data_IF_779239460074
#
_entry.id   IF_779239460074
#
_cell.length_a   1.000
_cell.length_b   1.000
_cell.length_c   1.000
_cell.angle_alpha   90.00
_cell.angle_beta   90.00
_cell.angle_gamma   90.00
#
_symmetry.space_group_name_H-M   'P 1'
#
loop_
_entity.id
_entity.type
_entity.pdbx_description
1 polymer ?
#
# COMPACT_ATOMS: atom_id res chain seq x y z
N UNK A 1 49.94 8.04 0.03
CA UNK A 1 48.99 7.86 -0.57
C UNK A 1 47.49 6.91 -0.01
N UNK A 2 47.23 7.70 0.93
CA UNK A 2 46.11 7.08 2.07
C UNK A 2 45.13 7.82 1.89
N UNK A 3 44.75 8.82 1.76
CA UNK A 3 43.39 9.50 1.67
C UNK A 3 42.34 8.88 0.65
N UNK A 4 42.97 7.91 -0.46
CA UNK A 4 41.67 7.58 -1.54
C UNK A 4 40.79 6.20 -0.88
N UNK A 5 41.26 5.12 0.09
CA UNK A 5 40.66 4.35 0.82
C UNK A 5 39.55 4.87 1.63
N UNK A 6 40.47 6.00 2.61
CA UNK A 6 39.42 6.34 2.99
C UNK A 6 37.79 7.64 2.73
N UNK A 7 38.57 7.69 1.87
CA UNK A 7 37.39 8.97 0.91
C UNK A 7 36.63 7.60 0.50
N UNK A 8 36.85 7.01 -0.15
CA UNK A 8 35.75 5.73 -0.80
C UNK A 8 35.04 4.92 0.49
N UNK A 9 35.72 5.10 1.60
CA UNK A 9 34.98 3.90 2.48
C UNK A 9 33.77 4.78 2.99
N UNK A 10 34.25 6.47 3.90
CA UNK A 10 33.43 6.80 4.00
C UNK A 10 32.12 7.53 3.04
N UNK A 11 32.35 7.35 1.66
CA UNK A 11 31.10 7.54 0.12
C UNK A 11 30.35 6.27 0.24
N UNK A 12 31.45 5.20 0.78
CA UNK A 12 30.07 4.08 1.16
C UNK A 12 29.25 4.18 1.97
N UNK A 13 29.70 4.32 3.31
CA UNK A 13 28.94 4.85 4.46
C UNK A 13 27.69 5.90 4.16
N UNK A 14 28.31 6.82 3.55
CA UNK A 14 27.07 8.16 3.75
C UNK A 14 26.18 8.08 2.84
N UNK A 15 26.74 7.21 1.37
CA UNK A 15 25.60 6.87 0.48
C UNK A 15 24.68 5.39 1.49
N UNK A 16 25.02 4.57 1.63
CA UNK A 16 24.19 3.51 2.63
C UNK A 16 23.14 4.59 3.48
N UNK A 17 23.90 5.01 4.07
CA UNK A 17 22.82 6.09 5.24
C UNK A 17 22.05 6.55 4.69
N UNK A 18 22.04 7.40 3.35
CA UNK A 18 21.04 8.06 2.41
C UNK A 18 20.09 7.22 2.52
N UNK A 19 20.18 6.12 1.60
CA UNK A 19 19.07 5.33 1.00
C UNK A 19 18.56 4.42 1.90
N UNK A 20 18.97 4.50 2.94
CA UNK A 20 18.20 4.07 4.44
C UNK A 20 17.03 5.22 5.12
N UNK A 21 17.49 6.02 4.80
CA UNK A 21 16.83 7.58 5.49
C UNK A 21 15.75 7.40 4.38
N UNK A 22 16.02 7.58 3.09
CA UNK A 22 14.87 7.57 2.20
C UNK A 22 13.98 6.37 2.20
N UNK A 23 14.25 5.34 1.96
CA UNK A 23 13.80 4.25 2.17
C UNK A 23 12.44 3.90 3.60
N UNK A 24 12.96 4.75 4.63
CA UNK A 24 12.25 4.72 5.79
C UNK A 24 10.98 5.51 5.80
N UNK A 25 11.80 6.64 4.97
CA UNK A 25 10.64 7.95 4.85
C UNK A 25 9.75 7.37 3.75
N UNK A 26 10.09 6.70 2.61
CA UNK A 26 9.10 6.61 1.84
C UNK A 26 8.17 5.49 2.46
N UNK A 27 8.55 4.76 3.22
CA UNK A 27 7.71 3.43 4.20
C UNK A 27 6.88 4.41 4.91
N UNK A 28 6.99 5.37 5.41
CA UNK A 28 5.93 5.78 6.88
C UNK A 28 5.13 7.03 6.02
N UNK A 29 5.43 7.33 4.58
CA UNK A 29 4.70 8.01 3.80
C UNK A 29 3.58 7.10 3.07
N UNK A 30 4.20 5.99 2.86
CA UNK A 30 3.51 4.96 2.06
C UNK A 30 2.34 4.43 3.14
N UNK A 31 2.96 3.96 4.24
CA UNK A 31 1.83 3.85 5.21
C UNK A 31 0.70 4.96 5.73
N UNK A 32 1.29 5.90 5.54
CA UNK A 32 -0.10 6.64 5.74
C UNK A 32 -1.00 7.07 4.62
N UNK A 33 -0.61 6.81 3.43
CA UNK A 33 -1.35 7.07 2.27
C UNK A 33 -2.10 5.23 2.25
N UNK A 34 -2.02 4.29 2.79
CA UNK A 34 -2.28 3.38 2.91
C UNK A 34 -3.66 3.39 3.97
N UNK A 35 -3.67 4.05 5.47
CA UNK A 35 -4.01 4.78 5.81
C UNK A 35 -5.10 5.78 5.61
N UNK A 36 -4.96 6.85 4.74
CA UNK A 36 -5.50 7.78 3.85
C UNK A 36 -6.67 6.98 3.26
N UNK A 37 -6.23 5.94 2.41
CA UNK A 37 -7.00 4.98 1.54
C UNK A 37 -8.24 4.17 2.53
N UNK A 38 -7.53 3.75 3.07
CA UNK A 38 -8.72 2.98 4.65
C UNK A 38 -9.85 4.51 5.24
N UNK A 39 -9.57 5.35 5.38
CA UNK A 39 -10.75 6.42 6.07
C UNK A 39 -11.32 7.10 5.64
N UNK A 40 -10.67 7.24 3.68
CA UNK A 40 -11.64 7.91 2.88
C UNK A 40 -12.66 6.54 2.72
N UNK A 41 -12.41 5.54 2.33
CA UNK A 41 -13.34 4.44 2.27
C UNK A 41 -14.16 4.14 3.29
N UNK A 42 -14.09 4.55 4.47
CA UNK A 42 -14.93 4.74 5.68
C UNK A 42 -15.94 5.47 5.84
N UNK A 43 -15.43 6.90 5.48
CA UNK A 43 -16.26 8.38 5.24
C UNK A 43 -17.14 8.16 4.11
N UNK A 44 -16.38 7.63 2.83
CA UNK A 44 -17.59 7.40 1.79
C UNK A 44 -18.85 6.27 1.64
N UNK A 45 -18.43 5.83 2.64
CA UNK A 45 -19.32 4.56 3.10
C UNK A 45 -20.05 4.17 1.72
N UNK A 46 -19.26 4.23 0.45
CA UNK A 46 -20.09 3.83 -0.95
C UNK A 46 -20.29 2.72 -1.29
N UNK A 47 -20.89 2.25 -2.01
CA UNK A 47 -20.96 0.88 -2.54
C UNK A 47 -20.09 0.79 -3.58
N UNK A 48 -20.02 -0.73 -3.44
CA UNK A 48 -18.61 -1.00 -5.05
C UNK A 48 -17.25 -0.47 -4.65
N UNK A 49 -17.14 0.21 -4.05
CA UNK A 49 -15.69 1.10 -4.11
C UNK A 49 -15.19 0.69 -3.36
N UNK A 50 -14.88 -0.75 -2.49
CA UNK A 50 -13.88 -1.32 -1.73
C UNK A 50 -12.40 -1.35 -2.78
N UNK A 51 -12.37 -1.70 -4.12
CA UNK A 51 -11.42 -2.63 -4.61
C UNK A 51 -10.55 -0.73 -5.33
N UNK A 52 -11.82 0.18 -5.46
CA UNK A 52 -11.34 1.52 -5.63
C UNK A 52 -10.31 1.81 -4.64
N UNK A 53 -10.35 1.93 -3.65
CA UNK A 53 -9.63 2.83 -2.39
C UNK A 53 -8.52 1.31 -2.04
N UNK A 54 -8.65 -0.08 -2.44
CA UNK A 54 -7.31 -0.67 -2.69
C UNK A 54 -6.63 -0.33 -3.44
N UNK A 55 -6.67 0.23 -5.00
CA UNK A 55 -6.00 0.26 -5.90
C UNK A 55 -5.53 1.72 -5.07
N UNK A 56 -6.10 2.69 -5.01
CA UNK A 56 -5.83 3.89 -4.72
C UNK A 56 -4.31 4.32 -3.47
N UNK A 57 -4.59 3.16 -2.65
CA UNK A 57 -4.28 3.33 -1.69
C UNK A 57 -2.76 3.17 -2.01
N UNK A 58 -2.97 1.60 -2.42
CA UNK A 58 -1.46 0.82 -3.41
C UNK A 58 -0.81 2.11 -4.36
N UNK A 59 -1.58 2.40 -5.35
CA UNK A 59 -1.15 3.55 -6.18
C UNK A 59 -0.03 4.77 -5.34
N UNK A 60 -0.82 5.11 -4.46
CA UNK A 60 -0.50 6.61 -3.70
C UNK A 60 0.82 6.05 -3.26
N UNK A 61 0.82 4.73 -2.28
CA UNK A 61 2.07 4.41 -1.53
C UNK A 61 3.42 4.17 -2.24
N UNK A 62 3.12 3.72 -3.36
CA UNK A 62 4.09 2.91 -4.86
C UNK A 62 4.99 4.55 -5.37
N UNK A 63 4.00 5.57 -5.61
CA UNK A 63 4.44 6.91 -6.09
C UNK A 63 5.17 7.35 -4.67
N UNK A 64 5.28 6.80 -3.47
CA UNK A 64 6.29 7.39 -2.37
C UNK A 64 7.90 7.06 -3.08
N UNK A 65 8.23 5.73 -3.52
CA UNK A 65 9.20 5.08 -3.89
C UNK A 65 9.43 3.47 -3.51
N UNK A 66 10.34 2.91 -3.37
CA UNK A 66 10.42 1.55 -3.01
C UNK A 66 9.66 1.41 -1.61
N UNK A 67 10.06 2.29 -0.74
CA UNK A 67 9.71 2.01 0.68
C UNK A 67 8.58 1.80 0.90
N UNK A 68 7.78 2.94 0.22
CA UNK A 68 6.14 2.98 0.04
C UNK A 68 5.63 1.91 -0.84
N UNK A 69 5.93 1.20 -1.77
CA UNK A 69 5.50 0.04 -2.18
C UNK A 69 5.87 -1.09 -1.43
N UNK A 70 6.79 -0.93 -0.84
CA UNK A 70 7.08 -2.01 0.42
C UNK A 70 5.79 -2.36 1.15
N UNK A 71 6.17 -0.78 1.87
CA UNK A 71 4.80 -1.03 2.86
C UNK A 71 3.57 -1.31 2.42
N UNK A 72 2.87 -0.59 0.94
CA UNK A 72 1.59 -0.99 0.73
C UNK A 72 1.50 -2.40 0.66
N UNK A 73 2.60 -3.18 0.21
CA UNK A 73 2.26 -4.89 0.40
C UNK A 73 2.16 -5.04 1.46
N UNK A 74 2.90 -4.84 2.71
CA UNK A 74 3.22 -5.37 3.67
C UNK A 74 1.89 -5.05 4.59
N UNK A 75 0.84 -4.39 4.76
CA UNK A 75 -0.13 -3.36 5.33
C UNK A 75 -1.35 -4.65 4.40
N UNK A 76 -1.17 -4.31 2.91
CA UNK A 76 -1.97 -5.21 2.31
C UNK A 76 -2.29 -6.83 3.00
N UNK A 77 -1.38 -7.57 2.36
CA UNK A 77 -0.97 -8.64 2.84
C UNK A 77 -1.39 -8.77 4.93
N UNK A 78 -1.24 -8.33 5.78
CA UNK A 78 -1.64 -7.75 7.20
C UNK A 78 -3.36 -8.05 6.89
N UNK A 79 -3.78 -6.95 6.57
CA UNK A 79 -5.34 -6.93 5.95
C UNK A 79 -6.00 -7.96 5.85
N UNK A 80 -5.33 -9.10 4.68
CA UNK A 80 -6.03 -10.32 4.48
C UNK A 80 -6.07 -11.14 5.20
N UNK A 81 -5.08 -11.48 5.94
CA UNK A 81 -4.94 -12.48 7.31
C UNK A 81 -6.04 -12.00 8.18
N UNK A 82 -5.80 -10.84 8.47
CA UNK A 82 -6.69 -10.61 9.42
C UNK A 82 -8.13 -10.64 8.98
N UNK A 83 -8.65 -10.68 7.64
CA UNK A 83 -9.89 -10.41 7.17
C UNK A 83 -10.05 -12.41 7.59
N UNK A 84 -9.33 -12.93 7.13
CA UNK A 84 -9.35 -14.81 7.22
C UNK A 84 -9.51 -15.16 8.24
N UNK A 85 -8.68 -14.26 9.21
CA UNK A 85 -8.85 -14.96 11.03
C UNK A 85 -10.50 -14.60 11.03
N UNK A 86 -10.79 -13.99 10.80
CA UNK A 86 -12.50 -13.44 11.43
C UNK A 86 -13.00 -14.01 11.10
N UNK A 87 -12.96 -14.44 9.41
CA UNK A 87 -14.09 -15.11 8.73
C UNK A 87 -13.91 -16.54 9.18
N UNK A 88 -12.77 -17.35 9.89
CA UNK A 88 -12.89 -18.28 11.04
C UNK A 88 -13.16 -18.55 11.73
N UNK A 89 -13.29 -17.33 12.68
CA UNK A 89 -13.90 -17.62 14.07
C UNK A 89 -15.66 -17.26 13.88
N UNK A 90 -16.22 -16.20 12.69
CA UNK A 90 -17.80 -16.24 13.04
C UNK A 90 -18.11 -18.01 12.04
N UNK A 91 -18.95 -18.03 12.70
CA UNK A 91 -20.16 -19.60 12.13
C UNK A 91 -20.81 -19.06 11.08
N UNK A 92 -20.71 -18.50 10.43
CA UNK A 92 -21.60 -17.78 8.90
C UNK A 92 -20.18 -16.79 8.27
N UNK A 93 -20.25 -17.18 6.95
CA UNK A 93 -19.53 -15.77 5.94
C UNK A 93 -19.76 -14.50 6.21
N UNK A 94 -18.40 -14.04 6.66
CA UNK A 94 -18.56 -12.64 7.03
C UNK A 94 -18.78 -12.08 5.49
N UNK A 95 -19.43 -12.03 4.45
CA UNK A 95 -19.39 -11.63 3.17
C UNK A 95 -18.13 -11.30 2.62
N UNK A 96 -16.70 -12.49 2.78
CA UNK A 96 -15.56 -12.35 2.40
C UNK A 96 -14.93 -13.88 2.04
N UNK A 97 -15.27 -13.89 1.25
CA UNK A 97 -15.13 -15.59 0.44
C UNK A 97 -13.56 -15.78 -0.41
N UNK A 98 -12.84 -16.69 -0.22
CA UNK A 98 -11.72 -16.65 -1.02
C UNK A 98 -11.37 -16.17 -2.70
N UNK A 99 -12.72 -15.94 -2.92
CA UNK A 99 -12.69 -15.31 -4.51
C UNK A 99 -12.88 -13.25 -3.89
N UNK A 100 -13.35 -12.96 -3.16
CA UNK A 100 -13.07 -11.47 -2.92
C UNK A 100 -11.75 -10.94 -1.99
N UNK A 101 -10.91 -12.20 -1.37
CA UNK A 101 -9.56 -12.12 -1.28
C UNK A 101 -8.54 -11.90 -2.02
N UNK A 102 -8.92 -12.86 -3.40
CA UNK A 102 -8.25 -12.85 -5.04
C UNK A 102 -8.45 -11.38 -4.93
N UNK A 103 -9.92 -11.27 -5.63
CA UNK A 103 -10.23 -9.45 -6.02
C UNK A 103 -9.07 -8.20 -5.40
N UNK A 104 -9.38 -8.48 -3.91
CA UNK A 104 -8.59 -7.43 -3.48
C UNK A 104 -7.25 -7.28 -3.24
N UNK A 105 -6.56 -8.75 -3.53
CA UNK A 105 -4.87 -8.57 -3.78
C UNK A 105 -5.14 -8.35 -5.46
N UNK A 106 -5.94 -8.52 -6.17
CA UNK A 106 -5.61 -8.01 -7.39
C UNK A 106 -5.93 -6.54 -7.53
N UNK A 107 -6.66 -5.82 -7.27
CA UNK A 107 -6.43 -4.39 -7.01
C UNK A 107 -5.08 -3.83 -5.96
N UNK A 108 -5.09 -4.15 -5.07
CA UNK A 108 -3.77 -4.09 -4.33
C UNK A 108 -2.74 -3.81 -5.56
N UNK A 109 -2.33 -5.09 -5.81
CA UNK A 109 -1.30 -4.99 -7.14
C UNK A 109 -1.51 -4.05 -8.25
N UNK A 110 -2.79 -4.34 -9.06
CA UNK A 110 -3.07 -2.72 -9.81
C UNK A 110 -2.82 -1.72 -8.87
N UNK A 111 -3.05 -1.18 -8.85
CA UNK A 111 -2.36 0.11 -8.16
C UNK A 111 -1.40 0.16 -7.58
N UNK A 112 -0.59 -1.01 -6.98
CA UNK A 112 0.81 -0.64 -6.77
C UNK A 112 1.58 -1.06 -8.20
N UNK A 113 1.65 -1.23 -9.43
CA UNK A 113 2.10 -1.61 -10.30
C UNK A 113 1.91 -0.34 -10.92
N UNK A 114 1.55 0.70 -10.56
CA UNK A 114 1.15 2.29 -10.99
C UNK A 114 0.20 2.51 -11.96
N UNK A 115 -0.82 1.61 -12.27
CA UNK A 115 -2.05 1.58 -12.98
C UNK A 115 -3.24 1.97 -12.46
N UNK A 116 -3.16 2.64 -13.44
CA UNK A 116 -4.92 3.87 -13.01
C UNK A 116 -6.10 3.06 -11.64
N UNK A 117 -6.29 3.54 -10.50
CA UNK A 117 -7.58 3.38 -9.76
C UNK A 117 -8.53 3.72 -10.37
N UNK A 118 -8.89 4.66 -11.20
CA UNK A 118 -10.20 4.66 -11.60
C UNK A 118 -10.54 3.66 -12.46
N UNK A 119 -9.60 2.73 -12.85
CA UNK A 119 -10.06 1.53 -13.21
C UNK A 119 -11.43 0.65 -12.49
N UNK A 120 -11.25 1.18 -10.81
CA UNK A 120 -12.18 0.37 -10.16
C UNK A 120 -13.43 1.54 -9.52
N UNK A 121 -13.36 2.79 -10.11
CA UNK A 121 -14.07 3.87 -9.35
C UNK A 121 -15.67 3.40 -9.86
N UNK A 122 -16.62 3.72 -8.78
CA UNK A 122 -18.22 3.14 -9.07
C UNK A 122 -18.64 4.67 -9.89
N UNK A 123 -19.81 4.44 -10.25
CA UNK A 123 -20.31 5.50 -11.08
C UNK A 123 -20.81 5.91 -9.56
N UNK A 124 -20.81 7.83 -9.76
CA UNK A 124 -21.46 8.97 -8.73
C UNK A 124 -20.65 8.44 -7.55
N UNK A 125 -18.90 8.11 -7.10
CA UNK A 125 -18.63 8.11 -6.37
C UNK A 125 -17.66 10.02 -5.93
N UNK A 126 -17.75 10.36 -5.07
CA UNK A 126 -17.52 12.13 -4.83
C UNK A 126 -16.04 12.30 -5.52
N UNK A 127 -16.08 13.32 -6.22
CA UNK A 127 -14.31 13.13 -6.83
C UNK A 127 -13.41 13.61 -6.17
N UNK A 128 -14.36 13.97 -4.60
CA UNK A 128 -12.78 14.39 -3.34
C UNK A 128 -12.04 12.94 -3.20
N UNK A 129 -12.66 11.88 -3.17
CA UNK A 129 -11.84 10.63 -3.32
C UNK A 129 -11.34 9.94 -4.61
#
# INVERSE_FOLDING_TARGET
MKLFPGLLFCSLVLGVSGQWYSFVSEAAQGAWDMWRAYSDMREANYKNSDKYFHARGNYDAAQRGPGGAWAAKVISDAREKSQRITDLFKFGDSGHGVEDSKADQAANEWGRSGKDPNHFRPAGLPDKY
#
